data_IF_315424008398
#
_entry.id   IF_315424008398
#
_cell.length_a   1.000
_cell.length_b   1.000
_cell.length_c   1.000
_cell.angle_alpha   90.00
_cell.angle_beta   90.00
_cell.angle_gamma   90.00
#
_symmetry.space_group_name_H-M   'P 1'
#
loop_
_entity.id
_entity.type
_entity.pdbx_description
1 polymer ?
#
# COMPACT_ATOMS: atom_id res chain seq x y z
N UNK A 1 10.28 0.27 -18.86
CA UNK A 1 9.14 0.85 -17.50
C UNK A 1 9.62 1.23 -16.34
N UNK A 2 8.67 2.05 -15.94
CA UNK A 2 8.83 2.67 -13.88
C UNK A 2 8.32 1.83 -13.25
N UNK A 3 9.30 0.84 -12.36
CA UNK A 3 9.28 0.33 -11.05
C UNK A 3 9.55 0.71 -9.98
N UNK A 4 8.39 0.63 -9.08
CA UNK A 4 9.07 1.17 -7.77
C UNK A 4 9.70 -0.17 -6.96
N UNK A 5 10.37 -0.04 -6.03
CA UNK A 5 11.40 -0.95 -5.16
C UNK A 5 11.46 -0.07 -4.00
N UNK A 6 11.15 -1.04 -2.88
CA UNK A 6 11.05 -0.67 -1.46
C UNK A 6 11.81 -1.58 -0.68
N UNK A 7 12.77 -1.16 0.25
CA UNK A 7 13.29 -1.71 0.91
C UNK A 7 13.57 -1.21 2.45
N UNK A 8 14.03 -1.64 3.57
CA UNK A 8 15.03 -1.15 4.88
C UNK A 8 16.17 -0.84 4.54
N UNK A 9 15.98 0.50 5.10
CA UNK A 9 17.90 1.10 5.19
C UNK A 9 18.22 1.17 6.08
N UNK A 10 19.38 1.54 6.45
CA UNK A 10 20.02 1.47 7.79
C UNK A 10 20.83 2.56 7.64
N UNK A 11 20.42 4.05 8.03
CA UNK A 11 20.97 5.61 8.19
C UNK A 11 21.95 5.77 8.97
N UNK A 12 22.82 6.34 9.13
CA UNK A 12 23.55 7.00 10.28
C UNK A 12 22.49 8.16 11.84
N UNK A 13 22.79 8.38 12.66
CA UNK A 13 22.49 8.97 13.34
C UNK A 13 22.66 10.37 12.58
N UNK A 14 23.50 11.20 12.32
CA UNK A 14 23.40 12.51 11.60
C UNK A 14 22.12 12.40 10.27
N UNK A 15 22.23 11.25 9.52
CA UNK A 15 21.05 10.94 8.46
C UNK A 15 19.72 10.39 8.78
N UNK A 16 19.49 10.34 10.09
CA UNK A 16 18.50 9.64 11.17
C UNK A 16 17.84 11.54 11.26
N UNK A 17 18.86 12.25 11.89
CA UNK A 17 18.41 13.77 11.63
C UNK A 17 18.35 14.90 10.67
N UNK A 18 18.73 14.00 9.47
CA UNK A 18 18.33 14.97 8.16
C UNK A 18 16.65 14.33 7.81
N UNK A 19 16.35 12.85 8.15
CA UNK A 19 15.65 13.12 7.82
C UNK A 19 14.33 12.91 7.92
N UNK A 20 14.78 13.64 9.58
CA UNK A 20 14.07 13.55 10.78
C UNK A 20 13.72 15.25 10.57
N UNK A 21 13.84 15.99 10.34
CA UNK A 21 13.97 17.19 9.99
C UNK A 21 13.21 17.65 8.39
N UNK A 22 13.75 17.02 7.46
CA UNK A 22 13.26 16.90 6.03
C UNK A 22 11.58 16.36 6.65
N UNK A 23 11.46 15.67 7.19
CA UNK A 23 9.70 15.32 7.09
C UNK A 23 8.87 15.73 7.72
N UNK A 24 9.59 16.56 9.36
CA UNK A 24 8.90 17.79 9.74
C UNK A 24 8.88 18.48 9.26
N UNK A 25 9.54 19.44 8.61
CA UNK A 25 9.38 20.70 7.23
C UNK A 25 8.20 20.84 6.76
N UNK A 26 8.03 19.39 5.85
CA UNK A 26 7.51 18.80 4.82
C UNK A 26 6.07 18.30 5.26
N UNK A 27 5.66 18.23 6.70
CA UNK A 27 4.66 18.46 7.41
C UNK A 27 3.99 19.22 7.99
N UNK A 28 5.06 20.82 7.87
CA UNK A 28 4.43 22.19 8.10
C UNK A 28 4.27 22.48 6.71
N UNK A 29 5.05 22.60 5.95
CA UNK A 29 4.86 22.83 4.72
C UNK A 29 3.30 22.25 4.08
N UNK A 30 3.11 21.14 4.55
CA UNK A 30 1.72 20.65 4.05
C UNK A 30 0.67 21.56 4.39
N UNK A 31 0.76 21.67 6.03
CA UNK A 31 -0.13 22.01 6.93
C UNK A 31 -0.12 23.59 6.33
N UNK A 32 0.32 24.13 6.51
CA UNK A 32 0.67 25.61 6.12
C UNK A 32 -0.09 26.28 4.60
N UNK A 33 0.21 25.49 3.32
CA UNK A 33 -0.49 24.94 2.43
C UNK A 33 -2.04 24.97 2.71
N UNK A 34 -2.52 24.54 3.39
CA UNK A 34 -3.87 24.38 4.07
C UNK A 34 -4.54 25.26 4.72
N UNK A 35 -3.70 25.80 5.77
CA UNK A 35 -4.18 26.51 6.76
C UNK A 35 -4.37 28.11 5.39
N UNK A 36 -3.28 28.48 4.68
CA UNK A 36 -3.62 29.36 3.52
C UNK A 36 -4.59 29.34 2.76
N UNK A 37 -4.60 28.51 2.39
CA UNK A 37 -5.86 28.34 0.93
C UNK A 37 -7.06 28.63 1.85
N UNK A 38 -7.01 27.63 3.54
CA UNK A 38 -8.39 28.11 3.76
C UNK A 38 -8.81 29.46 4.36
N UNK A 39 -8.03 30.55 4.67
CA UNK A 39 -8.08 31.95 5.14
C UNK A 39 -8.41 32.90 4.13
N UNK A 40 -8.12 32.22 2.60
CA UNK A 40 -7.88 32.94 1.56
C UNK A 40 -9.41 32.94 0.83
N UNK A 41 -9.98 31.11 1.45
CA UNK A 41 -11.49 30.77 0.98
C UNK A 41 -12.44 31.89 1.82
N UNK A 42 -12.27 31.64 3.14
CA UNK A 42 -12.88 32.58 4.38
C UNK A 42 -12.85 34.17 4.21
N UNK A 43 -12.20 34.56 3.17
CA UNK A 43 -12.03 35.78 2.89
C UNK A 43 -12.33 36.20 1.48
N UNK A 44 -12.92 34.99 1.19
CA UNK A 44 -13.73 35.17 -0.52
C UNK A 44 -12.64 35.30 -1.80
N UNK A 45 -11.52 34.79 -1.49
CA UNK A 45 -9.88 34.98 -2.46
C UNK A 45 -10.30 33.73 -3.55
N UNK A 46 -9.66 33.65 -4.54
CA UNK A 46 -9.45 32.63 -4.98
C UNK A 46 -8.22 32.01 -4.30
N UNK A 47 -8.43 30.15 -4.87
CA UNK A 47 -7.44 29.24 -4.50
C UNK A 47 -6.00 29.54 -5.09
N UNK A 48 -5.21 29.19 -4.24
CA UNK A 48 -3.66 29.42 -4.92
C UNK A 48 -3.45 28.01 -4.69
N UNK A 49 -2.94 27.97 -6.29
CA UNK A 49 -2.91 26.74 -6.95
C UNK A 49 -0.80 26.36 -5.88
N UNK A 50 -0.59 25.34 -6.34
CA UNK A 50 0.71 24.66 -5.32
C UNK A 50 2.23 25.29 -6.11
N UNK A 51 2.16 25.76 -7.45
CA UNK A 51 3.32 26.36 -8.01
C UNK A 51 3.27 28.31 -7.96
N UNK A 52 2.03 28.57 -7.65
CA UNK A 52 2.04 30.22 -7.05
C UNK A 52 2.35 30.16 -5.59
N UNK A 53 1.49 29.20 -4.40
CA UNK A 53 1.86 29.05 -3.45
C UNK A 53 3.59 29.21 -3.02
N UNK A 54 4.23 28.43 -4.48
CA UNK A 54 5.37 27.39 -4.04
C UNK A 54 6.34 29.20 -4.44
N UNK A 55 5.73 30.00 -5.38
CA UNK A 55 6.25 31.16 -5.39
C UNK A 55 6.52 31.95 -4.46
N UNK A 56 5.41 32.72 -4.34
CA UNK A 56 4.80 33.12 -3.00
C UNK A 56 5.78 33.26 -1.56
N UNK A 57 5.62 31.72 -1.15
CA UNK A 57 6.24 31.36 -0.23
C UNK A 57 8.08 31.74 -0.13
N UNK A 58 8.89 31.40 -1.44
CA UNK A 58 9.65 31.63 -1.32
C UNK A 58 10.47 33.36 -1.49
N UNK A 59 9.52 34.47 -2.59
CA UNK A 59 10.09 35.27 -3.28
C UNK A 59 9.36 36.33 -1.66
N UNK A 60 8.40 35.91 -1.25
CA UNK A 60 7.83 36.54 -0.48
C UNK A 60 7.25 36.80 1.02
N UNK A 61 6.93 35.55 1.20
CA UNK A 61 7.07 35.20 2.41
C UNK A 61 8.01 34.82 3.40
N UNK A 62 8.77 33.95 2.79
CA UNK A 62 10.02 33.92 3.37
C UNK A 62 11.21 34.98 3.62
N UNK A 63 11.04 35.94 2.87
CA UNK A 63 12.16 36.71 3.12
C UNK A 63 11.52 38.01 4.11
N UNK A 64 10.05 37.99 4.13
CA UNK A 64 10.14 39.09 5.22
C UNK A 64 9.49 38.43 6.83
N UNK A 65 10.04 37.03 6.55
CA UNK A 65 9.90 36.27 7.88
C UNK A 65 11.35 35.39 8.04
N UNK A 66 12.09 35.68 8.96
CA UNK A 66 13.46 35.41 8.81
C UNK A 66 13.22 33.85 9.98
N UNK A 67 12.36 33.67 10.83
CA UNK A 67 11.91 32.97 11.95
C UNK A 67 11.78 31.41 11.23
N UNK A 68 11.25 31.44 9.93
CA UNK A 68 10.79 30.11 9.61
C UNK A 68 11.71 29.95 8.31
N UNK A 69 13.06 30.74 8.43
CA UNK A 69 14.37 30.50 7.31
C UNK A 69 14.95 28.97 7.08
N UNK A 70 14.67 28.02 8.88
CA UNK A 70 14.75 26.54 8.65
C UNK A 70 14.15 25.62 7.36
N UNK A 71 13.01 26.13 6.97
CA UNK A 71 12.50 25.94 5.66
C UNK A 71 13.60 25.31 5.14
N UNK A 72 14.38 26.37 4.38
CA UNK A 72 15.36 26.55 3.48
C UNK A 72 16.59 25.38 3.84
N UNK A 73 16.76 24.78 5.20
CA UNK A 73 17.56 23.81 5.70
C UNK A 73 17.68 22.27 4.74
N UNK A 74 16.23 22.13 4.34
CA UNK A 74 15.67 21.14 3.53
C UNK A 74 15.82 20.92 2.14
N UNK A 75 16.02 20.23 1.50
CA UNK A 75 15.91 19.70 0.24
C UNK A 75 14.44 20.39 -0.42
N UNK A 76 14.37 21.62 -1.26
CA UNK A 76 13.55 22.18 -1.95
C UNK A 76 12.84 21.52 -2.46
N UNK A 77 13.09 20.39 -3.31
CA UNK A 77 12.28 19.36 -3.92
C UNK A 77 11.33 18.80 -2.89
N UNK A 78 11.50 18.38 -1.60
CA UNK A 78 10.78 17.48 -0.67
C UNK A 78 9.43 19.03 -0.30
N UNK A 79 9.66 19.99 -0.21
CA UNK A 79 9.50 20.55 -0.05
C UNK A 79 7.81 21.02 -1.04
N UNK A 80 8.86 21.22 -2.31
CA UNK A 80 7.65 21.57 -3.53
C UNK A 80 6.97 20.36 -3.37
N UNK A 81 7.30 18.78 -3.33
CA UNK A 81 6.40 18.08 -3.51
C UNK A 81 5.45 17.76 -1.85
N UNK A 82 5.86 18.22 -0.87
CA UNK A 82 4.49 18.44 0.39
C UNK A 82 3.76 19.65 -0.17
N UNK A 83 3.86 20.52 -1.15
CA UNK A 83 2.83 21.50 -1.84
C UNK A 83 1.69 20.85 -2.67
N UNK A 84 2.91 20.13 -3.14
CA UNK A 84 1.90 19.74 -4.58
C UNK A 84 1.03 18.56 -4.17
N UNK A 85 1.41 17.60 -3.03
CA UNK A 85 0.64 16.33 -2.14
C UNK A 85 -0.19 17.33 -1.45
N UNK A 86 -0.56 18.44 -1.07
CA UNK A 86 -1.74 19.28 -0.69
C UNK A 86 -2.54 19.73 -1.56
N UNK A 87 -1.83 20.57 -2.88
CA UNK A 87 -2.54 20.70 -3.63
C UNK A 87 -3.53 20.33 -4.07
N UNK A 88 -2.98 18.71 -4.57
CA UNK A 88 -3.78 17.54 -4.98
C UNK A 88 -4.43 16.51 -4.05
N UNK A 89 -4.42 16.86 -2.65
CA UNK A 89 -5.74 16.64 -1.62
C UNK A 89 -6.88 17.19 -1.85
N UNK A 90 -6.41 18.67 -1.66
CA UNK A 90 -7.64 19.73 -2.52
C UNK A 90 -8.62 19.29 -3.52
N UNK A 91 -7.75 19.17 -4.59
CA UNK A 91 -7.83 18.82 -6.14
C UNK A 91 -8.86 17.54 -5.61
N UNK A 92 -8.88 16.70 -5.41
CA UNK A 92 -9.61 15.25 -4.99
C UNK A 92 -10.43 15.55 -4.01
N UNK A 93 -10.72 16.58 -3.31
CA UNK A 93 -11.91 17.13 -2.35
C UNK A 93 -12.67 17.32 -3.58
N UNK A 94 -12.58 18.87 -4.74
CA UNK A 94 -13.44 19.47 -5.59
C UNK A 94 -13.71 18.58 -6.28
N UNK A 95 -13.10 17.47 -6.80
CA UNK A 95 -13.43 16.31 -8.01
C UNK A 95 -14.28 15.64 -6.86
N UNK A 96 -14.89 15.50 -5.45
CA UNK A 96 -16.05 14.76 -5.65
C UNK A 96 -14.87 12.72 -4.87
N UNK A 97 -13.81 13.11 -4.94
CA UNK A 97 -12.70 12.16 -4.59
C UNK A 97 -12.89 11.63 -3.11
N UNK A 98 -12.68 12.96 -2.19
CA UNK A 98 -12.17 12.17 -0.94
C UNK A 98 -12.88 13.57 0.00
N UNK A 99 -12.71 13.25 1.23
CA UNK A 99 -13.44 14.23 2.15
C UNK A 99 -12.33 15.60 2.62
N UNK A 100 -12.71 16.40 2.88
CA UNK A 100 -11.61 17.93 3.19
C UNK A 100 -10.29 17.35 3.73
N UNK A 101 -9.38 18.04 3.13
CA UNK A 101 -7.89 17.53 3.44
C UNK A 101 -7.77 17.72 4.74
N UNK A 102 -7.09 17.06 5.71
CA UNK A 102 -6.86 16.85 7.06
C UNK A 102 -5.59 17.13 7.15
N UNK A 103 -4.92 17.64 7.88
CA UNK A 103 -3.79 18.59 9.03
C UNK A 103 -3.25 16.99 9.11
N UNK A 104 -1.81 17.55 9.15
CA UNK A 104 -0.71 16.29 9.04
C UNK A 104 -0.25 15.94 10.61
N UNK A 105 -0.19 15.09 11.17
CA UNK A 105 -0.07 14.96 12.63
C UNK A 105 1.24 14.30 12.75
N UNK A 106 2.65 14.71 13.89
CA UNK A 106 3.65 13.75 13.92
C UNK A 106 3.20 12.61 14.76
N UNK A 107 3.76 11.62 13.96
CA UNK A 107 3.48 10.28 14.48
C UNK A 107 1.96 9.44 14.15
N UNK A 108 1.04 10.33 13.76
CA UNK A 108 0.08 9.75 13.30
C UNK A 108 -0.33 9.65 11.51
N UNK A 109 0.25 10.91 10.90
CA UNK A 109 0.30 11.09 9.56
C UNK A 109 1.45 10.45 8.69
N UNK A 110 1.54 9.18 7.78
CA UNK A 110 2.43 9.24 6.86
C UNK A 110 3.16 10.36 5.76
N UNK A 111 4.08 11.24 6.45
CA UNK A 111 4.85 11.99 5.66
C UNK A 111 6.21 11.72 4.79
N UNK A 112 6.51 11.85 3.89
CA UNK A 112 7.76 10.90 3.23
C UNK A 112 8.66 11.79 3.22
N UNK A 113 10.23 12.23 3.01
CA UNK A 113 11.14 12.80 1.98
C UNK A 113 11.52 12.75 0.90
N UNK A 114 10.74 13.31 -0.68
CA UNK A 114 10.75 13.37 -1.33
C UNK A 114 12.45 13.06 -1.96
N UNK A 115 12.86 12.97 -2.88
CA UNK A 115 14.15 13.02 -3.79
C UNK A 115 13.79 12.62 -5.00
N UNK A 116 14.82 13.27 -6.35
CA UNK A 116 14.00 13.34 -7.63
C UNK A 116 15.74 13.16 -8.03
N UNK A 117 16.31 12.78 -9.06
CA UNK A 117 17.66 12.84 -9.59
C UNK A 117 17.76 13.96 -10.19
N UNK A 118 18.17 14.95 -10.45
CA UNK A 118 18.51 16.38 -10.73
C UNK A 118 19.92 15.89 -12.11
N UNK A 119 21.27 15.38 -11.41
CA UNK A 119 22.66 15.17 -12.06
C UNK A 119 22.83 13.61 -12.26
N UNK A 120 23.79 13.35 -13.22
CA UNK A 120 23.69 12.11 -13.55
C UNK A 120 24.30 11.42 -12.45
N UNK A 121 25.23 12.09 -11.14
CA UNK A 121 25.82 11.85 -10.06
C UNK A 121 24.66 11.27 -8.85
N UNK A 122 23.18 11.52 -9.09
CA UNK A 122 22.40 12.11 -8.11
C UNK A 122 21.73 10.16 -8.09
N UNK A 123 21.23 10.13 -6.93
CA UNK A 123 20.59 8.71 -6.74
C UNK A 123 21.05 7.40 -7.22
N UNK A 124 22.25 7.36 -7.27
CA UNK A 124 23.12 6.00 -7.99
C UNK A 124 22.75 4.72 -7.04
N UNK A 125 22.76 3.62 -7.04
CA UNK A 125 22.65 2.27 -6.33
C UNK A 125 23.71 1.47 -7.17
N UNK A 126 24.45 1.23 -5.68
CA UNK A 126 24.81 0.08 -5.42
C UNK A 126 24.34 -1.40 -4.69
N UNK A 127 24.90 -2.61 -4.69
CA UNK A 127 24.17 -4.08 -4.41
C UNK A 127 23.74 -3.55 -2.93
N UNK A 128 24.69 -3.04 -1.83
CA UNK A 128 24.59 -2.74 -0.30
C UNK A 128 24.53 -1.01 -0.09
N UNK A 129 24.39 -0.26 -1.06
CA UNK A 129 24.15 0.72 -0.61
C UNK A 129 23.25 1.79 -1.54
N UNK A 130 22.58 2.89 -1.61
CA UNK A 130 21.79 4.12 -2.18
C UNK A 130 22.28 5.07 -2.01
N UNK A 131 22.38 5.81 -2.88
CA UNK A 131 22.85 7.23 -2.82
C UNK A 131 21.45 8.51 -2.49
N UNK A 132 21.53 9.36 -1.78
CA UNK A 132 20.12 9.85 -1.65
C UNK A 132 20.73 11.53 -1.62
N UNK A 133 20.21 12.07 -2.43
CA UNK A 133 20.57 13.54 -2.41
C UNK A 133 20.23 14.22 -0.87
N UNK A 134 21.19 15.16 -0.53
CA UNK A 134 20.94 15.48 0.95
C UNK A 134 22.04 14.46 1.77
N UNK A 135 21.33 13.21 1.79
CA UNK A 135 21.66 12.03 2.48
C UNK A 135 23.13 11.68 2.41
N UNK A 136 23.39 12.06 1.15
CA UNK A 136 24.25 10.69 0.52
C UNK A 136 24.46 9.02 0.51
N UNK A 137 25.34 8.58 0.66
CA UNK A 137 25.60 7.17 0.68
C UNK A 137 24.69 6.31 1.78
N UNK A 138 23.54 5.64 1.92
CA UNK A 138 23.21 5.19 3.02
C UNK A 138 22.94 3.66 2.32
N UNK A 139 22.77 2.97 3.43
CA UNK A 139 22.92 1.21 3.64
C UNK A 139 21.88 0.65 3.89
N UNK A 140 21.91 -0.30 2.59
CA UNK A 140 20.33 -1.28 2.52
C UNK A 140 20.59 -2.19 3.34
N UNK A 141 19.39 -3.05 3.71
CA UNK A 141 19.58 -4.17 4.51
C UNK A 141 19.25 -5.09 3.70
N UNK A 142 18.81 -4.93 2.66
CA UNK A 142 18.46 -5.94 1.26
C UNK A 142 19.16 -5.98 0.25
N UNK A 143 20.37 -6.55 0.48
CA UNK A 143 21.40 -6.16 -0.72
C UNK A 143 20.86 -6.75 -1.73
N UNK A 144 20.86 -6.33 -3.62
CA UNK A 144 20.97 -6.31 -4.59
C UNK A 144 19.49 -6.78 -4.82
N UNK A 145 18.59 -5.92 -4.07
CA UNK A 145 16.69 -5.99 -4.00
C UNK A 145 16.41 -4.65 -5.24
N UNK A 146 17.47 -3.90 -4.81
CA UNK A 146 16.92 -2.57 -6.18
C UNK A 146 18.30 -2.94 -6.91
N UNK A 147 17.91 -2.64 -8.35
CA UNK A 147 18.57 -2.61 -9.29
C UNK A 147 19.99 -2.12 -9.45
N UNK A 148 21.23 -2.31 -9.89
CA UNK A 148 22.44 -1.20 -9.55
C UNK A 148 22.39 -0.63 -10.74
N UNK A 149 23.18 0.80 -10.45
CA UNK A 149 22.90 1.60 -11.54
C UNK A 149 24.80 1.13 -11.90
N UNK A 150 25.55 -0.35 -12.13
CA UNK A 150 26.27 -0.54 -12.87
C UNK A 150 25.73 -1.30 -13.46
N UNK A 151 24.79 -1.81 -13.63
CA UNK A 151 24.09 -2.50 -14.73
C UNK A 151 23.00 -1.98 -15.26
N UNK A 152 23.12 -0.50 -15.79
CA UNK A 152 22.63 0.62 -16.70
C UNK A 152 21.05 1.01 -16.16
N UNK A 153 20.70 0.97 -14.79
CA UNK A 153 19.47 1.02 -14.25
C UNK A 153 19.55 2.54 -13.91
N UNK A 154 18.11 3.31 -13.73
CA UNK A 154 18.44 4.74 -13.48
C UNK A 154 17.26 5.26 -12.66
N UNK A 155 17.49 5.09 -11.28
CA UNK A 155 16.92 6.08 -10.46
C UNK A 155 16.05 7.30 -10.58
N UNK A 156 15.11 7.23 -10.97
CA UNK A 156 14.49 8.77 -11.15
C UNK A 156 13.94 9.78 -10.41
N UNK A 157 13.62 9.07 -9.32
CA UNK A 157 12.82 9.76 -7.69
C UNK A 157 12.49 8.63 -7.01
N UNK A 158 12.27 9.23 -5.74
CA UNK A 158 12.20 8.05 -4.59
C UNK A 158 11.44 9.04 -3.30
N UNK A 159 11.35 8.26 -2.49
CA UNK A 159 10.85 8.58 -1.39
C UNK A 159 11.46 7.80 -0.08
N UNK A 160 12.12 8.71 1.07
CA UNK A 160 12.18 7.47 2.00
C UNK A 160 11.31 8.42 3.26
N UNK A 161 10.61 7.16 4.08
CA UNK A 161 9.91 6.95 5.11
C UNK A 161 10.10 6.49 6.35
N UNK A 162 9.46 6.63 6.95
CA UNK A 162 9.47 6.30 8.39
C UNK A 162 8.33 5.51 9.05
N UNK A 163 8.25 4.12 9.53
CA UNK A 163 7.35 2.93 10.02
C UNK A 163 8.36 2.17 11.16
N UNK A 164 7.71 2.54 12.48
CA UNK A 164 7.82 1.62 13.39
C UNK A 164 8.82 1.48 13.91
N UNK A 165 9.58 2.76 13.41
CA UNK A 165 11.13 3.20 14.27
C UNK A 165 12.19 2.73 13.38
N UNK A 166 11.55 1.99 12.04
CA UNK A 166 12.30 1.75 10.98
C UNK A 166 12.32 2.62 9.87
N UNK A 167 13.58 2.58 8.78
CA UNK A 167 13.49 3.42 7.86
C UNK A 167 13.63 3.23 6.63
N UNK A 168 12.79 3.32 5.79
CA UNK A 168 12.67 2.55 4.44
C UNK A 168 12.51 3.51 3.35
N UNK A 169 13.40 3.06 2.03
CA UNK A 169 13.74 3.86 0.62
C UNK A 169 12.71 3.47 -0.49
N UNK A 170 11.61 4.29 -0.84
CA UNK A 170 11.05 3.13 -2.10
C UNK A 170 11.72 4.72 -3.23
N UNK A 171 12.23 3.65 -4.48
CA UNK A 171 13.19 4.18 -5.13
C UNK A 171 12.23 3.64 -6.99
N UNK A 172 12.09 4.57 -7.44
CA UNK A 172 11.65 4.73 -8.44
C UNK A 172 12.33 4.12 -9.86
N UNK A 173 12.72 3.04 -10.14
CA UNK A 173 13.59 2.27 -11.08
C UNK A 173 12.91 2.63 -12.88
N UNK A 174 13.73 2.94 -13.43
CA UNK A 174 13.44 2.92 -15.01
C UNK A 174 14.27 1.21 -15.32
N UNK A 175 13.11 0.46 -15.64
CA UNK A 175 13.63 -1.30 -16.16
C UNK A 175 13.62 -1.13 -17.26
N UNK A 176 13.64 -2.06 -18.21
CA UNK A 176 13.40 -2.41 -19.28
C UNK A 176 12.11 -3.32 -19.16
N UNK A 177 11.25 -2.93 -20.44
CA UNK A 177 9.89 -3.99 -20.31
C UNK A 177 10.53 -5.71 -20.80
N UNK A 178 9.60 -6.11 -19.49
CA UNK A 178 10.22 -7.87 -19.74
C UNK A 178 9.01 -8.37 -21.17
N UNK A 179 10.43 -8.87 -21.93
CA UNK A 179 10.00 -9.83 -22.88
C UNK A 179 8.33 -10.21 -22.73
N UNK A 180 7.49 -10.18 -23.72
CA UNK A 180 6.47 -11.14 -23.51
C UNK A 180 6.79 -12.85 -23.89
N UNK A 181 7.17 -13.66 -23.47
CA UNK A 181 7.27 -14.82 -22.89
C UNK A 181 5.95 -15.56 -24.02
N UNK A 182 6.52 -16.11 -25.13
CA UNK A 182 5.56 -16.85 -25.89
C UNK A 182 4.80 -17.93 -25.66
N UNK A 183 5.57 -18.79 -24.55
CA UNK A 183 4.65 -19.51 -24.24
C UNK A 183 3.85 -19.91 -22.91
N UNK A 184 2.66 -19.01 -23.13
CA UNK A 184 1.60 -19.07 -22.09
C UNK A 184 0.44 -20.44 -22.21
N UNK A 185 0.22 -20.55 -20.76
CA UNK A 185 -0.34 -21.86 -20.47
C UNK A 185 -2.18 -21.53 -20.50
N UNK A 186 -2.93 -22.42 -19.98
CA UNK A 186 -4.42 -22.26 -20.51
C UNK A 186 -4.56 -20.66 -19.22
N UNK A 187 -5.88 -20.49 -19.80
CA UNK A 187 -5.91 -19.08 -18.38
C UNK A 187 -6.66 -19.90 -17.17
N UNK A 188 -6.25 -19.16 -16.08
CA UNK A 188 -7.32 -19.46 -14.51
C UNK A 188 -7.83 -18.31 -14.30
N UNK A 189 -8.69 -19.16 -13.12
CA UNK A 189 -9.76 -18.22 -12.92
C UNK A 189 -9.14 -18.77 -11.00
N UNK A 190 -9.51 -17.85 -10.12
CA UNK A 190 -9.18 -17.56 -8.90
C UNK A 190 -10.69 -16.77 -8.18
N UNK A 191 -10.85 -18.01 -7.16
CA UNK A 191 -11.89 -17.49 -6.10
C UNK A 191 -11.04 -17.00 -4.78
N UNK A 192 -11.70 -15.82 -4.35
CA UNK A 192 -11.09 -14.92 -3.11
C UNK A 192 -12.05 -15.28 -2.07
N UNK A 193 -11.46 -16.18 -1.23
CA UNK A 193 -12.16 -16.35 0.29
C UNK A 193 -11.83 -16.03 1.64
N UNK A 194 -12.68 -16.28 2.43
CA UNK A 194 -12.52 -16.31 3.57
C UNK A 194 -11.68 -17.55 4.54
N UNK A 195 -12.66 -18.42 4.48
CA UNK A 195 -11.78 -19.82 4.65
C UNK A 195 -10.73 -20.07 4.27
N UNK A 196 -10.53 -20.11 2.76
CA UNK A 196 -9.31 -20.00 2.52
C UNK A 196 -8.87 -18.66 1.91
N UNK A 197 -7.48 -18.63 1.50
CA UNK A 197 -7.39 -17.03 0.86
C UNK A 197 -7.91 -17.21 -0.78
N UNK A 198 -7.34 -18.00 -1.74
CA UNK A 198 -7.33 -18.39 -3.03
C UNK A 198 -7.66 -19.65 -3.16
N UNK A 199 -8.68 -19.86 -4.63
CA UNK A 199 -8.74 -21.32 -4.55
C UNK A 199 -8.36 -21.30 -6.16
N UNK A 200 -7.50 -21.66 -6.89
CA UNK A 200 -6.90 -21.81 -8.11
C UNK A 200 -8.16 -23.00 -9.08
N UNK A 201 -8.35 -22.56 -10.06
CA UNK A 201 -9.14 -23.69 -11.13
C UNK A 201 -8.09 -25.02 -11.33
N UNK A 202 -6.92 -24.89 -11.42
CA UNK A 202 -5.70 -25.98 -11.46
C UNK A 202 -6.17 -27.25 -9.98
N UNK A 203 -7.16 -26.18 -9.19
CA UNK A 203 -7.11 -27.58 -8.16
C UNK A 203 -6.19 -26.62 -6.97
N UNK A 204 -5.33 -25.90 -6.81
CA UNK A 204 -4.35 -25.16 -5.84
C UNK A 204 -5.13 -24.08 -4.80
N UNK A 205 -5.04 -24.69 -3.60
CA UNK A 205 -5.79 -24.12 -2.42
C UNK A 205 -4.29 -23.23 -1.63
N UNK A 206 -4.65 -21.89 -1.74
CA UNK A 206 -4.10 -20.75 -1.11
C UNK A 206 -4.81 -20.92 0.59
N UNK A 207 -4.31 -21.49 1.35
CA UNK A 207 -4.68 -21.29 3.12
C UNK A 207 -4.84 -19.32 3.68
N UNK A 208 -5.66 -18.93 4.51
CA UNK A 208 -6.03 -18.23 5.28
C UNK A 208 -4.33 -18.30 5.91
N UNK A 209 -3.83 -17.26 5.74
CA UNK A 209 -2.68 -17.14 6.62
C UNK A 209 -2.71 -16.40 8.06
N UNK A 210 -3.96 -15.78 8.35
CA UNK A 210 -4.84 -15.16 9.09
C UNK A 210 -4.97 -16.34 10.29
N UNK A 211 -5.12 -17.38 9.55
CA UNK A 211 -5.61 -18.77 10.85
C UNK A 211 -4.56 -19.47 10.96
N UNK A 212 -3.17 -19.27 10.61
CA UNK A 212 -1.94 -19.88 11.49
C UNK A 212 -2.02 -19.38 12.89
N UNK A 213 -1.46 -20.59 13.68
CA UNK A 213 -0.75 -19.94 15.23
C UNK A 213 0.06 -18.70 15.27
N UNK A 214 1.38 -18.92 14.05
CA UNK A 214 2.23 -17.45 14.12
C UNK A 214 1.26 -15.98 14.22
N UNK A 215 0.36 -16.07 13.63
CA UNK A 215 -0.43 -14.73 13.66
C UNK A 215 -1.32 -14.88 14.36
N UNK A 216 -2.20 -15.23 15.43
CA UNK A 216 -3.22 -15.61 16.44
C UNK A 216 -2.09 -14.80 17.95
N UNK A 217 -0.85 -15.70 18.04
CA UNK A 217 0.02 -15.21 18.77
C UNK A 217 0.54 -13.52 18.51
N UNK A 218 0.71 -13.43 17.68
CA UNK A 218 0.72 -11.85 17.56
C UNK A 218 -0.02 -11.21 17.61
N UNK A 219 -1.22 -11.31 17.55
CA UNK A 219 -2.89 -10.79 17.11
C UNK A 219 -3.00 -10.80 19.14
N UNK A 220 -2.33 -12.07 19.73
CA UNK A 220 -2.98 -11.77 21.48
C UNK A 220 -1.84 -10.74 22.33
N UNK A 221 -0.88 -10.57 21.45
CA UNK A 221 0.79 -9.87 21.94
C UNK A 221 0.15 -8.72 21.68
N UNK A 222 -0.29 -8.36 20.15
CA UNK A 222 -1.01 -6.88 20.10
C UNK A 222 -2.16 -6.23 20.95
N UNK A 223 -3.15 -7.20 21.04
CA UNK A 223 -4.12 -6.66 22.03
C UNK A 223 -3.76 -6.39 23.26
N UNK A 224 -2.87 -7.26 23.83
CA UNK A 224 -2.13 -6.92 25.50
C UNK A 224 -1.59 -5.74 25.16
N UNK A 225 -0.41 -5.74 24.11
CA UNK A 225 0.45 -4.26 24.56
C UNK A 225 -0.32 -2.76 23.82
N UNK A 226 -1.74 -3.08 23.36
CA UNK A 226 -2.76 -2.20 23.20
C UNK A 226 -3.70 -1.62 24.15
N UNK A 227 -4.09 -2.86 25.03
CA UNK A 227 -4.52 -2.27 26.86
C UNK A 227 -3.76 -1.60 27.54
N UNK A 228 -2.49 -2.03 27.46
CA UNK A 228 -1.72 -1.73 28.37
C UNK A 228 -1.30 0.15 28.06
N UNK A 229 -1.13 0.41 26.14
CA UNK A 229 -1.45 1.69 26.32
C UNK A 229 -2.25 2.74 26.60
N UNK A 230 -3.97 2.22 26.52
CA UNK A 230 -5.02 2.48 26.76
C UNK A 230 -4.78 3.01 28.56
N UNK A 231 -4.26 1.95 29.37
CA UNK A 231 -4.03 2.24 30.73
C UNK A 231 -3.50 3.39 30.81
N UNK A 232 -2.52 3.48 30.34
CA UNK A 232 -1.03 4.78 30.29
C UNK A 232 -1.86 5.86 29.72
N UNK A 233 -2.69 5.89 29.36
CA UNK A 233 -3.59 7.20 28.38
C UNK A 233 -4.89 7.60 29.62
N UNK A 234 -5.04 6.39 29.93
CA UNK A 234 -6.30 6.48 30.98
C UNK A 234 -5.87 7.11 32.60
N UNK A 235 -4.70 7.05 32.79
CA UNK A 235 -4.26 7.36 33.79
C UNK A 235 -3.54 8.75 33.97
N UNK A 236 -2.90 9.03 32.43
CA UNK A 236 -2.81 10.58 32.30
C UNK A 236 -3.69 11.11 32.24
N UNK A 237 -5.03 10.95 31.90
CA UNK A 237 -6.05 11.80 32.22
C UNK A 237 -6.35 12.10 33.23
N UNK A 238 -6.36 11.26 34.57
CA UNK A 238 -6.89 11.20 35.46
C UNK A 238 -5.74 12.11 36.54
N UNK A 239 -4.79 12.47 36.20
CA UNK A 239 -3.85 13.53 36.64
C UNK A 239 -2.77 12.71 37.03
N UNK A 240 -2.55 11.42 37.14
CA UNK A 240 -1.65 10.53 37.54
C UNK A 240 -0.03 10.60 36.77
N UNK A 241 0.98 10.75 37.65
CA UNK A 241 2.25 10.49 37.13
C UNK A 241 2.13 9.81 35.95
N UNK A 242 2.67 9.84 35.12
CA UNK A 242 2.53 8.66 33.83
C UNK A 242 3.76 9.51 33.33
N UNK A 243 4.67 9.26 32.62
CA UNK A 243 5.89 9.60 32.36
C UNK A 243 5.64 9.61 30.40
N UNK A 244 5.79 10.36 29.49
CA UNK A 244 5.07 10.52 28.46
C UNK A 244 6.54 9.68 27.68
N UNK A 245 7.52 9.44 27.82
CA UNK A 245 8.50 8.49 27.86
C UNK A 245 8.35 6.91 27.50
N UNK A 246 7.57 6.74 28.64
CA UNK A 246 6.96 5.34 28.79
C UNK A 246 5.70 5.08 27.88
N UNK A 247 4.50 6.30 27.61
CA UNK A 247 3.49 6.18 26.50
C UNK A 247 4.55 6.11 25.31
N UNK A 248 5.22 6.61 24.68
CA UNK A 248 5.92 6.83 23.39
C UNK A 248 6.79 4.98 23.24
N UNK A 249 7.23 4.85 24.19
CA UNK A 249 7.50 3.34 24.02
C UNK A 249 7.01 2.41 23.76
N UNK A 250 5.47 2.14 24.76
CA UNK A 250 4.71 1.72 24.18
C UNK A 250 3.82 1.61 23.09
N UNK A 251 4.07 3.08 22.47
CA UNK A 251 3.57 3.06 21.49
C UNK A 251 4.11 2.80 20.06
N UNK A 252 5.24 2.68 20.62
CA UNK A 252 6.31 2.27 19.72
C UNK A 252 6.30 0.46 19.50
N UNK A 253 6.06 -0.13 20.51
CA UNK A 253 5.81 -1.42 20.73
C UNK A 253 4.34 -1.59 20.11
N UNK A 254 3.53 -1.41 20.24
CA UNK A 254 2.45 -1.45 19.17
C UNK A 254 2.38 -1.24 17.98
N UNK A 255 2.93 -0.35 17.35
CA UNK A 255 3.36 -0.29 15.66
C UNK A 255 4.22 -0.93 15.37
N UNK A 256 5.11 -1.67 16.26
CA UNK A 256 6.28 -2.58 15.84
C UNK A 256 5.06 -3.85 15.88
N UNK A 257 4.13 -4.56 16.46
CA UNK A 257 3.68 -5.84 16.10
C UNK A 257 2.56 -5.02 15.13
N UNK A 258 1.56 -4.17 14.97
CA UNK A 258 1.26 -4.05 13.53
C UNK A 258 1.91 -4.66 12.50
N UNK A 259 2.80 -3.83 12.42
CA UNK A 259 4.06 -3.73 11.10
C UNK A 259 4.19 -5.10 10.66
N UNK A 260 4.53 -6.12 11.96
CA UNK A 260 5.00 -7.61 11.39
C UNK A 260 3.88 -8.28 11.50
N UNK A 261 2.72 -7.86 11.86
CA UNK A 261 1.72 -8.76 11.03
C UNK A 261 1.19 -8.59 9.63
N UNK A 262 1.22 -7.24 9.27
CA UNK A 262 0.86 -6.77 7.98
C UNK A 262 2.32 -6.65 7.18
N UNK A 263 3.70 -7.47 7.64
CA UNK A 263 4.47 -7.92 6.83
C UNK A 263 4.51 -9.09 6.62
N UNK A 264 3.93 -9.77 7.19
CA UNK A 264 3.70 -11.51 7.23
C UNK A 264 2.54 -11.57 6.10
N UNK A 265 1.89 -10.90 6.46
CA UNK A 265 -0.07 -10.90 5.67
C UNK A 265 0.79 -10.58 3.98
N UNK A 266 1.82 -9.31 3.85
CA UNK A 266 2.14 -8.77 2.51
C UNK A 266 3.08 -9.78 1.64
N UNK A 267 3.91 -10.63 2.52
CA UNK A 267 4.22 -11.94 2.32
C UNK A 267 4.20 -12.78 1.83
N UNK A 268 3.14 -12.81 2.77
CA UNK A 268 1.56 -14.41 2.00
C UNK A 268 1.32 -13.85 0.84
N UNK A 269 1.20 -12.64 0.17
CA UNK A 269 0.43 -12.57 -1.08
C UNK A 269 1.04 -12.30 -2.05
N UNK A 270 2.53 -11.56 -1.65
CA UNK A 270 3.54 -11.64 -2.52
C UNK A 270 4.30 -13.29 -3.08
N UNK A 271 4.03 -14.10 -2.08
CA UNK A 271 4.37 -15.58 -2.85
C UNK A 271 3.10 -16.10 -3.29
N UNK A 272 1.84 -15.94 -2.99
CA UNK A 272 0.66 -16.52 -3.77
C UNK A 272 0.73 -16.20 -4.82
N UNK A 273 0.91 -14.27 -5.53
CA UNK A 273 0.91 -13.97 -6.65
C UNK A 273 1.84 -14.75 -7.80
N UNK A 274 3.11 -14.79 -6.83
CA UNK A 274 4.77 -15.55 -8.13
C UNK A 274 4.51 -16.57 -7.93
N UNK A 275 3.99 -17.46 -7.30
CA UNK A 275 3.61 -18.70 -7.91
C UNK A 275 2.28 -18.75 -8.60
N UNK A 276 1.47 -18.29 -8.55
CA UNK A 276 0.04 -18.24 -10.10
C UNK A 276 0.96 -17.47 -11.32
N UNK A 277 1.94 -16.45 -10.93
CA UNK A 277 2.55 -15.64 -12.43
C UNK A 277 3.25 -16.77 -13.20
N UNK A 278 4.06 -17.77 -11.87
CA UNK A 278 5.25 -18.49 -12.76
C UNK A 278 4.49 -19.37 -13.86
N UNK A 279 3.49 -19.91 -13.57
CA UNK A 279 2.16 -20.72 -14.63
C UNK A 279 2.22 -20.24 -15.52
N UNK A 280 2.42 -18.94 -16.08
CA UNK A 280 2.39 -18.14 -17.19
C UNK A 280 0.95 -18.48 -17.67
N UNK A 281 -0.37 -18.21 -16.83
CA UNK A 281 -1.31 -18.57 -17.84
C UNK A 281 -1.52 -17.32 -18.43
N UNK A 282 -2.29 -17.60 -20.05
CA UNK A 282 -2.85 -16.70 -21.07
C UNK A 282 -3.73 -15.51 -20.06
N UNK A 283 -4.31 -16.06 -19.15
CA UNK A 283 -4.98 -14.83 -18.64
C UNK A 283 -5.40 -15.69 -17.30
N UNK A 284 -5.73 -14.39 -16.56
CA UNK A 284 -6.23 -14.85 -14.95
C UNK A 284 -7.96 -14.07 -14.74
N UNK A 285 -8.60 -14.21 -14.33
CA UNK A 285 -9.93 -14.21 -13.67
C UNK A 285 -10.57 -14.06 -12.85
N UNK A 286 -10.54 -12.91 -12.01
CA UNK A 286 -11.03 -12.67 -10.80
C UNK A 286 -12.65 -12.33 -10.81
N UNK A 287 -13.05 -11.97 -9.70
CA UNK A 287 -14.54 -11.30 -9.43
C UNK A 287 -14.02 -9.81 -9.03
N UNK A 288 -15.06 -9.18 -9.12
CA UNK A 288 -14.96 -7.84 -8.42
C UNK A 288 -15.44 -7.66 -7.41
N UNK A 289 -14.81 -8.10 -6.29
CA UNK A 289 -15.45 -8.15 -4.72
C UNK A 289 -15.60 -6.67 -4.02
N UNK A 290 -16.75 -6.48 -3.84
CA UNK A 290 -17.40 -5.49 -3.22
C UNK A 290 -16.75 -4.59 -1.67
N UNK A 291 -15.42 -4.74 -1.94
CA UNK A 291 -14.63 -5.15 -0.20
C UNK A 291 -15.19 -3.70 0.84
N UNK A 292 -15.34 -2.48 0.11
CA UNK A 292 -16.37 -1.59 1.07
C UNK A 292 -17.76 -2.16 1.38
N UNK A 293 -18.57 -2.45 0.58
CA UNK A 293 -19.64 -3.41 1.16
C UNK A 293 -19.47 -4.32 1.81
N UNK A 294 -18.14 -5.41 1.82
CA UNK A 294 -18.27 -6.27 2.91
C UNK A 294 -17.48 -6.17 4.26
N UNK A 295 -17.28 -4.97 4.21
CA UNK A 295 -16.28 -3.93 5.55
C UNK A 295 -17.57 -3.47 6.65
N UNK A 296 -18.53 -3.08 5.62
CA UNK A 296 -20.23 -2.19 6.32
C UNK A 296 -20.22 -3.53 7.15
N UNK A 297 -20.33 -5.02 7.14
CA UNK A 297 -20.63 -5.91 8.25
C UNK A 297 -20.02 -5.78 9.62
N UNK A 298 -20.36 -5.41 10.14
CA UNK A 298 -19.46 -5.89 11.52
C UNK A 298 -18.95 -7.35 11.85
N UNK A 299 -19.24 -8.13 11.40
CA UNK A 299 -19.01 -9.61 11.74
C UNK A 299 -17.92 -9.99 11.04
N UNK A 300 -18.12 -9.37 9.60
CA UNK A 300 -16.91 -9.88 8.67
C UNK A 300 -15.47 -8.96 8.47
N UNK A 301 -16.11 -7.55 8.73
CA UNK A 301 -14.97 -6.60 8.87
C UNK A 301 -13.80 -6.88 8.69
N UNK A 302 -13.47 -7.34 10.11
CA UNK A 302 -12.00 -7.07 10.58
C UNK A 302 -11.40 -8.95 9.79
N UNK A 303 -11.87 -9.75 9.48
CA UNK A 303 -11.51 -10.85 8.72
C UNK A 303 -10.94 -10.59 7.38
N UNK A 304 -12.96 -9.39 6.75
CA UNK A 304 -11.73 -8.86 5.74
C UNK A 304 -10.48 -7.90 5.09
N UNK A 305 -10.65 -7.09 5.93
CA UNK A 305 -9.70 -6.37 5.81
C UNK A 305 -8.26 -7.00 6.29
N UNK A 306 -8.57 -8.33 6.99
CA UNK A 306 -7.22 -9.10 7.17
C UNK A 306 -6.19 -10.07 6.18
N UNK A 307 -7.42 -9.80 5.14
CA UNK A 307 -7.34 -10.80 3.98
C UNK A 307 -6.64 -9.84 3.02
N UNK A 308 -6.59 -8.59 2.97
CA UNK A 308 -5.89 -7.21 1.81
C UNK A 308 -6.30 -7.29 0.53
N UNK A 309 -7.53 -7.91 0.24
CA UNK A 309 -7.93 -8.23 -1.60
C UNK A 309 -7.63 -7.37 -2.00
N UNK A 310 -7.91 -6.05 -1.88
CA UNK A 310 -7.79 -4.50 -2.43
C UNK A 310 -5.87 -4.56 -2.68
N UNK A 311 -4.80 -5.19 -1.97
CA UNK A 311 -3.76 -5.21 -2.12
C UNK A 311 -3.35 -6.46 -3.25
N UNK A 312 -3.92 -7.73 -2.74
CA UNK A 312 -3.65 -9.05 -3.63
C UNK A 312 -4.07 -8.58 -5.54
N UNK A 313 -5.56 -7.34 -5.75
CA UNK A 313 -5.87 -7.11 -7.04
C UNK A 313 -4.90 -6.30 -7.48
N UNK A 314 -4.61 -5.25 -6.53
CA UNK A 314 -3.16 -4.08 -7.07
C UNK A 314 -2.12 -5.11 -8.08
N UNK A 315 -1.17 -5.83 -6.96
CA UNK A 315 -0.28 -6.32 -6.88
C UNK A 315 -0.30 -7.16 -7.98
N UNK A 316 -1.53 -7.72 -7.67
CA UNK A 316 -1.65 -9.11 -9.20
C UNK A 316 -1.77 -8.15 -10.51
N UNK A 317 -2.95 -7.13 -10.77
CA UNK A 317 -2.44 -6.40 -11.93
C UNK A 317 -1.10 -6.14 -12.48
N UNK A 318 -0.20 -5.60 -11.26
CA UNK A 318 1.15 -5.22 -12.06
C UNK A 318 1.66 -6.16 -12.03
N UNK A 319 1.96 -7.38 -11.83
CA UNK A 319 2.45 -8.02 -11.88
C UNK A 319 1.76 -9.16 -13.35
N UNK A 320 0.64 -9.15 -13.21
CA UNK A 320 0.12 -10.02 -14.97
C UNK A 320 0.99 -8.35 -16.03
N UNK A 321 0.89 -7.59 -15.89
CA UNK A 321 1.38 -6.53 -16.67
C UNK A 321 2.79 -6.64 -16.91
N UNK A 322 3.56 -7.03 -15.83
CA UNK A 322 4.74 -7.38 -15.82
C UNK A 322 5.04 -8.50 -16.47
N UNK A 323 4.42 -9.34 -16.99
CA UNK A 323 4.60 -10.79 -17.34
C UNK A 323 3.86 -11.15 -19.05
N UNK A 324 2.91 -9.87 -18.94
CA UNK A 324 2.19 -10.13 -20.67
C UNK A 324 1.00 -11.22 -20.12
N UNK A 325 0.36 -11.34 -19.22
CA UNK A 325 -0.86 -12.22 -18.37
C UNK A 325 -1.97 -11.18 -18.45
N UNK A 326 -2.89 -11.45 -19.16
CA UNK A 326 -4.27 -10.50 -19.29
C UNK A 326 -5.19 -10.84 -17.87
N UNK A 327 -5.46 -9.82 -17.13
CA UNK A 327 -6.07 -9.88 -15.85
C UNK A 327 -7.47 -9.38 -16.24
N UNK A 328 -8.18 -10.12 -16.34
CA UNK A 328 -10.24 -10.60 -15.98
C UNK A 328 -10.67 -10.04 -15.14
N UNK A 329 -11.56 -9.34 -15.05
CA UNK A 329 -12.48 -8.72 -13.83
C UNK A 329 -13.99 -9.10 -14.68
N UNK A 330 -14.58 -10.29 -13.59
CA UNK A 330 -16.17 -10.50 -13.95
C UNK A 330 -16.68 -9.39 -13.12
N UNK A 331 -18.40 -9.26 -13.42
CA UNK A 331 -18.66 -8.28 -12.80
C UNK A 331 -19.48 -8.92 -10.98
N UNK A 332 -19.38 -8.25 -10.06
CA UNK A 332 -19.72 -8.91 -9.18
C UNK A 332 -21.13 -9.48 -8.53
N UNK A 333 -21.67 -9.49 -9.34
CA UNK A 333 -23.39 -10.33 -9.78
C UNK A 333 -22.79 -11.52 -10.36
N UNK A 334 -21.90 -11.75 -11.13
CA UNK A 334 -21.80 -12.88 -11.54
C UNK A 334 -21.88 -14.16 -10.69
N UNK A 335 -22.56 -15.08 -11.03
CA UNK A 335 -23.10 -15.85 -9.89
C UNK A 335 -21.99 -17.56 -9.96
N UNK A 336 -20.84 -16.77 -9.86
CA UNK A 336 -19.73 -18.33 -10.20
C UNK A 336 -19.85 -19.42 -9.17
N UNK A 337 -20.24 -18.83 -7.97
CA UNK A 337 -20.63 -20.31 -7.47
C UNK A 337 -22.05 -21.38 -7.31
N UNK A 338 -22.80 -20.50 -7.75
CA UNK A 338 -23.94 -21.11 -8.33
C UNK A 338 -23.81 -21.36 -9.79
N UNK A 339 -23.49 -21.58 -10.45
CA UNK A 339 -23.40 -21.78 -11.88
C UNK A 339 -22.70 -23.33 -11.65
N UNK A 340 -23.63 -24.46 -12.53
CA UNK A 340 -22.75 -25.56 -12.62
C UNK A 340 -21.99 -25.69 -13.70
N UNK A 341 -20.35 -26.06 -13.35
CA UNK A 341 -19.13 -25.93 -14.56
C UNK A 341 -19.68 -26.53 -15.39
N UNK A 342 -20.49 -28.01 -15.28
CA UNK A 342 -20.49 -28.96 -16.30
C UNK A 342 -21.74 -28.87 -17.52
N UNK A 343 -22.96 -28.05 -16.66
CA UNK A 343 -23.94 -27.80 -17.67
C UNK A 343 -24.65 -26.49 -17.82
N UNK A 344 -23.80 -25.71 -17.09
CA UNK A 344 -24.11 -24.38 -17.02
C UNK A 344 -25.62 -23.95 -16.18
N UNK A 345 -26.39 -24.92 -15.69
CA UNK A 345 -27.37 -24.76 -14.68
C UNK A 345 -26.85 -23.61 -13.53
N UNK A 346 -27.77 -23.30 -12.95
CA UNK A 346 -28.05 -21.89 -11.95
C UNK A 346 -28.81 -23.02 -10.88
N UNK A 347 -27.86 -22.98 -9.82
CA UNK A 347 -28.71 -23.34 -8.13
C UNK A 347 -29.23 -22.26 -7.56
N UNK A 348 -30.23 -22.09 -7.46
CA UNK A 348 -30.88 -20.66 -6.35
C UNK A 348 -31.07 -20.79 -5.19
N UNK A 349 -30.80 -22.43 -4.81
CA UNK A 349 -31.12 -22.59 -3.28
C UNK A 349 -29.76 -22.83 -2.63
N UNK A 350 -28.58 -22.37 -3.12
CA UNK A 350 -27.31 -22.81 -2.63
C UNK A 350 -27.07 -22.09 -1.39
N UNK A 351 -26.93 -22.23 -0.17
CA UNK A 351 -26.35 -21.92 1.23
C UNK A 351 -24.95 -21.55 1.08
N UNK A 352 -24.88 -20.49 1.97
CA UNK A 352 -23.36 -19.80 2.10
C UNK A 352 -22.88 -21.02 3.10
N UNK A 353 -23.31 -21.84 3.63
CA UNK A 353 -22.75 -22.89 4.44
C UNK A 353 -22.31 -23.97 3.79
N UNK A 354 -22.96 -23.99 2.25
CA UNK A 354 -22.46 -25.75 1.86
C UNK A 354 -21.08 -25.15 1.25
N UNK A 355 -20.39 -26.48 1.29
CA UNK A 355 -19.16 -26.45 0.79
C UNK A 355 -18.63 -27.21 -0.86
N UNK A 356 -20.13 -28.13 -0.52
CA UNK A 356 -19.64 -28.84 -2.09
C UNK A 356 -21.16 -28.30 -2.84
N UNK A 357 -20.97 -28.67 -4.04
CA UNK A 357 -21.68 -28.21 -5.18
C UNK A 357 -22.10 -29.36 -5.39
N UNK A 358 -23.46 -29.22 -5.85
CA UNK A 358 -23.76 -30.78 -6.44
C UNK A 358 -25.21 -30.49 -7.21
N UNK A 359 -24.88 -30.56 -8.45
CA UNK A 359 -26.08 -30.77 -9.76
C UNK A 359 -26.82 -31.63 -9.58
N UNK A 360 -28.19 -30.99 -10.37
CA UNK A 360 -29.19 -32.29 -10.63
C UNK A 360 -28.79 -33.03 -11.83
N UNK A 361 -27.56 -32.40 -12.84
CA UNK A 361 -26.32 -33.57 -13.81
C UNK A 361 -25.95 -34.49 -13.67
N UNK A 362 -25.82 -34.61 -12.06
CA UNK A 362 -24.78 -35.37 -11.43
C UNK A 362 -23.15 -35.07 -10.81
N UNK A 363 -23.07 -33.69 -11.24
CA UNK A 363 -21.86 -33.26 -11.01
C UNK A 363 -21.48 -33.18 -9.37
N UNK A 364 -20.55 -33.07 -9.15
CA UNK A 364 -20.37 -32.71 -7.59
C UNK A 364 -18.93 -32.32 -7.39
N UNK A 365 -18.86 -31.35 -7.10
CA UNK A 365 -17.37 -30.57 -6.25
C UNK A 365 -17.15 -29.31 -5.56
N UNK A 366 -16.48 -29.26 -4.93
CA UNK A 366 -16.22 -28.36 -4.43
C UNK A 366 -16.62 -26.80 -4.64
N UNK A 367 -17.19 -26.30 -3.93
CA UNK A 367 -17.98 -24.71 -4.11
C UNK A 367 -16.69 -23.89 -4.57
N UNK A 368 -15.79 -23.96 -4.27
CA UNK A 368 -14.90 -22.68 -3.91
C UNK A 368 -14.22 -22.93 -5.74
N UNK A 369 -13.84 -24.46 -5.92
CA UNK A 369 -13.24 -25.33 -6.60
C UNK A 369 -14.48 -24.80 -7.79
N UNK A 370 -15.46 -25.18 -7.97
CA UNK A 370 -16.10 -24.82 -8.74
C UNK A 370 -16.80 -23.33 -9.70
N UNK A 371 -16.33 -22.35 -8.66
CA UNK A 371 -16.32 -20.97 -8.64
C UNK A 371 -14.87 -20.50 -9.45
N UNK A 372 -13.85 -20.95 -9.01
CA UNK A 372 -12.51 -20.73 -9.77
C UNK A 372 -12.80 -21.05 -11.56
N UNK A 373 -13.23 -22.61 -11.41
CA UNK A 373 -13.53 -22.88 -12.80
C UNK A 373 -14.45 -22.46 -13.94
N UNK A 374 -15.50 -21.55 -12.83
CA UNK A 374 -16.58 -20.85 -14.03
C UNK A 374 -16.29 -19.04 -13.86
N UNK A 375 -15.15 -18.83 -13.60
CA UNK A 375 -14.49 -17.84 -13.31
C UNK A 375 -13.37 -17.87 -14.31
N UNK A 376 -12.65 -18.79 -14.40
CA UNK A 376 -11.69 -19.15 -15.98
C UNK A 376 -12.50 -18.93 -17.25
N UNK A 377 -13.56 -19.63 -16.87
CA UNK A 377 -14.50 -19.91 -18.51
C UNK A 377 -15.34 -18.46 -18.48
N UNK A 378 -15.58 -18.14 -18.17
CA UNK A 378 -16.54 -16.53 -17.83
C UNK A 378 -16.54 -16.03 -19.11
N UNK A 379 -17.63 -15.74 -20.20
CA UNK A 379 -17.05 -15.16 -21.62
C UNK A 379 -16.88 -13.40 -21.41
N UNK A 380 -18.13 -13.15 -20.22
CA UNK A 380 -18.28 -11.63 -19.79
C UNK A 380 -17.34 -10.99 -19.00
N UNK A 381 -16.86 -10.27 -19.35
CA UNK A 381 -15.58 -9.50 -18.10
C UNK A 381 -15.18 -8.71 -18.81
N UNK A 382 -14.37 -7.34 -17.62
CA UNK A 382 -13.59 -6.22 -18.08
C UNK A 382 -11.96 -7.03 -17.97
N UNK A 383 -11.27 -6.24 -19.31
CA UNK A 383 -9.97 -6.17 -18.98
C UNK A 383 -9.23 -4.88 -17.51
N UNK A 384 -8.05 -5.46 -17.08
CA UNK A 384 -8.10 -5.00 -15.72
C UNK A 384 -7.08 -3.93 -16.16
#
# INVERSE_FOLDING_TARGET
MLKSFKTEIDPTEEQKIKIHKTIGTCRYIYNFYLFHNKERYDAGERFMSGKSFSVWLNNEYLPGHPEYFWIREVSSKSVKNAIENACTAFSRFFHHQSSFPRYKKKGRSDVKMYFVKNNPKDCLCERHRIKIPTLGWVRLKEKGYIPTSKDGYVIRSGAVSMKAGRYYVSALVDIPAPEADGNLTDGIGIDLGLKDFAVVSNGTVYRNINKTARIRKLEKQLRRAQRKLSRKYENLKKGETTQRANICKQKLKVQKLHHRIENIRTDHINKVISEIVKTKPSHITIEDLNISGMMKNRHLSKAVASQKFYEFRTKLKTKCAEYGIELRVVDRWYPSSRICHCCSSIKKDLKLSDRIYRCTCGYIEDRDLNAALNLRDAETYEVA
#
